data_IF_063794592577
#
_entry.id   IF_063794592577
#
_cell.length_a   1.000
_cell.length_b   1.000
_cell.length_c   1.000
_cell.angle_alpha   90.00
_cell.angle_beta   90.00
_cell.angle_gamma   90.00
#
_symmetry.space_group_name_H-M   'P 1'
#
loop_
_entity.id
_entity.type
_entity.pdbx_description
1 polymer ?
#
# COMPACT_ATOMS: atom_id res chain seq x y z
N UNK A 1 -15.29 -15.25 -7.19
CA UNK A 1 -16.56 -14.41 -7.50
C UNK A 1 -16.00 -12.59 -7.88
N UNK A 2 -15.62 -13.00 -9.47
CA UNK A 2 -15.59 -11.27 -9.83
C UNK A 2 -16.21 -10.44 -9.86
N UNK A 3 -15.87 -9.28 -9.33
CA UNK A 3 -16.85 -8.02 -9.34
C UNK A 3 -16.06 -7.40 -9.94
N UNK A 4 -16.69 -6.85 -11.34
CA UNK A 4 -16.28 -5.97 -12.14
C UNK A 4 -17.32 -5.14 -11.94
N UNK A 5 -16.74 -3.73 -11.52
CA UNK A 5 -17.70 -2.14 -11.35
C UNK A 5 -16.57 -1.47 -12.34
N UNK A 6 -17.28 -1.45 -13.96
CA UNK A 6 -16.48 -0.50 -14.45
C UNK A 6 -17.56 0.81 -14.92
N UNK A 7 -16.80 1.95 -14.62
CA UNK A 7 -17.36 3.51 -14.22
C UNK A 7 -16.59 4.57 -15.77
N UNK A 8 -17.66 4.18 -16.51
CA UNK A 8 -17.04 4.90 -17.56
C UNK A 8 -16.76 6.27 -18.34
N UNK A 9 -16.01 7.02 -17.22
CA UNK A 9 -15.94 8.36 -16.64
C UNK A 9 -14.32 8.46 -16.82
N UNK A 10 -13.93 7.29 -16.68
CA UNK A 10 -12.41 7.28 -15.46
C UNK A 10 -11.52 6.33 -16.80
N UNK A 11 -10.19 7.13 -16.84
CA UNK A 11 -9.52 6.67 -17.84
C UNK A 11 -8.63 5.27 -17.56
N UNK A 12 -9.00 5.24 -16.41
CA UNK A 12 -8.78 4.26 -15.09
C UNK A 12 -9.96 2.75 -15.24
N UNK A 13 -9.23 1.52 -15.31
CA UNK A 13 -10.14 0.62 -15.18
C UNK A 13 -9.50 -0.21 -13.68
N UNK A 14 -10.13 -0.66 -12.70
CA UNK A 14 -9.48 -1.26 -11.69
C UNK A 14 -10.47 -2.23 -11.32
N UNK A 15 -9.47 -4.09 -11.23
CA UNK A 15 -10.08 -4.65 -10.88
C UNK A 15 -9.44 -5.00 -9.52
N UNK A 16 -10.22 -5.92 -8.90
CA UNK A 16 -9.76 -6.77 -7.75
C UNK A 16 -10.12 -7.78 -7.63
N UNK A 17 -8.48 -8.78 -6.95
CA UNK A 17 -8.87 -10.13 -7.51
C UNK A 17 -8.56 -10.79 -5.94
N UNK A 18 -8.97 -11.72 -5.76
CA UNK A 18 -8.65 -12.35 -4.55
C UNK A 18 -9.04 -13.48 -4.66
N UNK A 19 -8.13 -14.36 -3.88
CA UNK A 19 -7.80 -16.13 -3.82
C UNK A 19 -6.08 -16.16 -3.42
N UNK A 20 -5.55 -17.64 -4.16
CA UNK A 20 -4.28 -17.19 -4.34
C UNK A 20 -3.49 -16.48 -4.85
N UNK A 21 -3.84 -15.66 -5.69
CA UNK A 21 -2.84 -14.24 -6.16
C UNK A 21 -3.97 -13.40 -5.86
N UNK A 22 -4.25 -12.76 -4.67
CA UNK A 22 -5.12 -11.65 -4.33
C UNK A 22 -4.28 -10.43 -4.82
N UNK A 23 -4.56 -9.59 -5.53
CA UNK A 23 -4.50 -8.58 -6.47
C UNK A 23 -5.22 -7.39 -6.95
N UNK A 24 -4.53 -6.67 -7.71
CA UNK A 24 -4.97 -4.71 -7.48
C UNK A 24 -4.50 -5.04 -9.28
N UNK A 25 -5.26 -5.02 -9.88
CA UNK A 25 -4.96 -4.39 -11.97
C UNK A 25 -5.52 -3.13 -12.26
N UNK A 26 -4.99 -2.54 -12.77
CA UNK A 26 -5.27 -1.03 -13.16
C UNK A 26 -4.91 -0.76 -14.81
N UNK A 27 -5.50 -0.76 -15.28
CA UNK A 27 -5.56 -0.32 -16.72
C UNK A 27 -5.82 1.06 -17.45
N UNK A 28 -4.94 1.68 -18.13
CA UNK A 28 -5.35 3.08 -18.03
C UNK A 28 -5.07 3.04 -20.25
N UNK A 29 -6.32 4.39 -20.17
CA UNK A 29 -6.33 4.96 -21.70
C UNK A 29 -5.32 6.17 -21.88
N UNK A 30 -4.52 6.39 -21.11
CA UNK A 30 -3.34 7.68 -20.69
C UNK A 30 -2.56 6.82 -20.54
N UNK A 31 -1.39 7.83 -21.35
CA UNK A 31 -0.02 7.59 -20.79
C UNK A 31 0.76 7.50 -19.04
N UNK A 32 1.32 7.10 -18.18
CA UNK A 32 1.51 7.48 -17.04
C UNK A 32 2.51 8.32 -16.73
N UNK A 33 1.93 9.39 -15.56
CA UNK A 33 2.69 10.62 -15.80
C UNK A 33 4.47 10.54 -14.83
N UNK A 34 4.73 11.26 -15.29
CA UNK A 34 6.47 11.39 -15.38
C UNK A 34 6.32 12.10 -13.55
N UNK A 35 7.45 11.95 -12.80
CA UNK A 35 7.62 12.30 -11.79
C UNK A 35 8.07 14.14 -11.88
N UNK A 36 9.28 14.00 -13.45
CA UNK A 36 9.45 15.58 -13.68
C UNK A 36 8.29 16.19 -14.22
N UNK A 37 7.00 15.51 -14.17
CA UNK A 37 6.10 16.37 -14.95
C UNK A 37 5.30 17.40 -13.72
N UNK A 38 4.84 18.49 -14.15
CA UNK A 38 4.23 20.32 -13.45
C UNK A 38 3.26 19.33 -11.90
N UNK A 39 3.69 19.80 -10.79
CA UNK A 39 3.03 19.55 -9.83
C UNK A 39 1.79 19.44 -10.30
N UNK A 40 0.82 20.34 -10.82
CA UNK A 40 -0.41 20.38 -10.81
C UNK A 40 -1.10 19.22 -11.54
N UNK A 41 -0.70 18.81 -12.76
CA UNK A 41 -0.87 18.09 -13.73
C UNK A 41 -0.65 16.20 -12.90
N UNK A 42 0.39 16.46 -12.27
CA UNK A 42 0.75 15.15 -11.33
C UNK A 42 -0.39 15.30 -10.50
N UNK A 43 -0.82 16.20 -9.61
CA UNK A 43 -1.86 15.98 -8.74
C UNK A 43 -2.99 15.46 -9.40
N UNK A 44 -3.43 16.03 -10.12
CA UNK A 44 -4.69 15.40 -11.02
C UNK A 44 -4.97 13.86 -11.36
N UNK A 45 -3.57 13.67 -11.89
CA UNK A 45 -3.51 11.98 -12.36
C UNK A 45 -3.16 11.20 -11.43
N UNK A 46 -2.66 11.61 -10.03
CA UNK A 46 -2.69 11.23 -8.78
C UNK A 46 -3.98 11.27 -8.49
N UNK A 47 -4.76 11.88 -8.03
CA UNK A 47 -5.98 12.29 -7.69
C UNK A 47 -7.27 11.41 -8.36
N UNK A 48 -6.90 11.52 -9.94
CA UNK A 48 -8.04 10.65 -10.62
C UNK A 48 -7.77 9.31 -10.66
N UNK A 49 -6.24 8.97 -10.60
CA UNK A 49 -6.31 7.47 -9.97
C UNK A 49 -6.52 6.84 -9.11
N UNK A 50 -6.11 7.99 -7.92
CA UNK A 50 -6.76 7.28 -6.47
C UNK A 50 -8.53 7.18 -6.39
N UNK A 51 -8.97 8.32 -6.88
CA UNK A 51 -10.35 7.66 -6.62
C UNK A 51 -10.69 7.02 -7.75
N UNK A 52 -10.48 6.31 -8.72
CA UNK A 52 -10.56 5.04 -9.39
C UNK A 52 -10.33 3.68 -8.63
N UNK A 53 -9.65 3.90 -7.94
CA UNK A 53 -9.42 2.47 -7.36
C UNK A 53 -10.04 2.84 -6.07
N UNK A 54 -10.32 4.12 -5.38
CA UNK A 54 -11.08 4.14 -4.06
C UNK A 54 -12.31 3.81 -4.44
N UNK A 55 -13.14 4.04 -5.05
CA UNK A 55 -14.42 3.81 -5.79
C UNK A 55 -14.76 1.72 -6.37
N UNK A 56 -13.54 1.55 -6.57
CA UNK A 56 -13.65 0.02 -6.87
C UNK A 56 -13.26 -1.18 -6.56
N UNK A 57 -11.91 -0.81 -4.93
CA UNK A 57 -11.66 -1.80 -3.94
C UNK A 57 -11.99 -1.32 -2.83
N UNK A 58 -12.73 -2.46 -2.58
CA UNK A 58 -12.83 -2.13 -0.75
C UNK A 58 -11.95 -2.50 0.33
N UNK A 59 -10.74 -3.44 -0.36
CA UNK A 59 -9.73 -3.77 0.79
C UNK A 59 -8.14 -3.19 0.03
N UNK A 60 -7.29 -3.25 1.53
CA UNK A 60 -5.88 -2.38 1.17
C UNK A 60 -4.89 -3.86 1.65
N UNK A 61 -4.06 -3.60 0.85
CA UNK A 61 -2.98 -4.84 1.36
C UNK A 61 -2.24 -3.94 3.34
N UNK A 62 -2.20 -5.14 3.49
CA UNK A 62 -1.58 -4.85 5.05
C UNK A 62 0.33 -5.27 4.93
N UNK A 63 0.15 -6.33 4.03
CA UNK A 63 1.27 -6.84 3.94
C UNK A 63 2.23 -6.65 3.17
N UNK A 64 3.34 -7.29 2.47
CA UNK A 64 4.69 -7.12 1.19
C UNK A 64 3.70 -7.39 -0.15
N UNK A 65 4.02 -6.79 -0.46
CA UNK A 65 3.55 -6.93 -2.65
C UNK A 65 4.54 -7.06 -3.68
N UNK A 66 4.09 -7.04 -4.30
CA UNK A 66 5.07 -6.99 -5.79
C UNK A 66 3.99 -6.11 -6.63
N UNK A 67 4.93 -5.12 -7.55
CA UNK A 67 4.12 -4.54 -8.33
C UNK A 67 4.96 -4.92 -10.09
N UNK A 68 4.03 -4.77 -10.85
CA UNK A 68 4.45 -5.41 -12.26
C UNK A 68 3.67 -3.85 -12.82
N UNK A 69 4.61 -3.63 -13.68
CA UNK A 69 4.08 -2.17 -14.67
C UNK A 69 4.26 -2.16 -15.76
N UNK A 70 3.71 -2.30 -16.80
CA UNK A 70 4.01 -2.74 -18.38
C UNK A 70 2.96 -0.86 -19.22
N UNK A 71 3.95 -0.50 -19.86
CA UNK A 71 3.81 0.96 -20.46
C UNK A 71 4.01 0.37 -21.85
N UNK A 72 3.16 0.71 -22.71
CA UNK A 72 3.11 0.42 -23.79
C UNK A 72 2.91 2.39 -24.57
N UNK A 73 4.01 1.81 -25.42
CA UNK A 73 4.62 3.12 -26.08
C UNK A 73 5.41 2.32 -27.54
N UNK A 74 5.06 3.15 -28.78
CA UNK A 74 5.56 2.89 -30.01
C UNK A 74 7.24 3.11 -29.82
N UNK A 75 8.25 2.28 -30.54
CA UNK A 75 9.27 2.61 -30.62
C UNK A 75 10.02 3.96 -31.47
N UNK A 76 9.21 4.39 -32.26
CA UNK A 76 8.99 5.84 -33.05
C UNK A 76 9.41 6.57 -32.17
N UNK A 77 8.07 6.82 -31.19
CA UNK A 77 7.86 7.38 -30.32
C UNK A 77 8.40 7.68 -29.00
N UNK A 78 9.29 6.71 -28.69
CA UNK A 78 10.19 6.36 -27.61
C UNK A 78 11.73 7.25 -28.05
N UNK A 79 11.99 6.59 -29.03
CA UNK A 79 13.72 6.99 -29.76
C UNK A 79 13.77 8.41 -30.17
N UNK A 80 12.62 8.65 -31.12
CA UNK A 80 12.34 9.87 -32.00
C UNK A 80 12.08 11.58 -31.24
N UNK A 81 11.20 11.09 -30.09
CA UNK A 81 11.34 12.31 -29.24
C UNK A 81 11.67 11.69 -28.07
N UNK A 82 12.28 12.98 -27.20
CA UNK A 82 12.37 13.47 -25.81
C UNK A 82 11.10 14.15 -25.09
N UNK A 83 10.27 13.48 -25.14
CA UNK A 83 8.95 13.90 -24.48
C UNK A 83 8.20 12.41 -23.97
N UNK A 84 8.94 11.27 -24.10
CA UNK A 84 8.72 9.85 -23.36
C UNK A 84 9.53 9.58 -22.41
N UNK A 85 8.73 9.93 -20.86
CA UNK A 85 9.51 9.51 -19.73
C UNK A 85 10.31 8.21 -19.59
N UNK A 86 11.47 8.43 -18.56
CA UNK A 86 12.17 7.11 -18.34
C UNK A 86 11.33 6.43 -17.42
N UNK A 87 11.34 5.06 -17.47
CA UNK A 87 10.76 4.03 -16.83
C UNK A 87 10.53 4.35 -15.22
N UNK A 88 12.04 4.64 -14.87
CA UNK A 88 12.01 4.83 -13.55
C UNK A 88 11.30 6.01 -13.12
N UNK A 89 10.89 7.00 -13.54
CA UNK A 89 10.36 8.40 -13.82
C UNK A 89 9.04 8.39 -13.77
N UNK A 90 7.89 6.98 -14.11
CA UNK A 90 7.06 7.16 -13.95
C UNK A 90 5.98 5.95 -12.65
N UNK A 91 7.14 5.17 -12.12
CA UNK A 91 7.13 4.28 -11.06
C UNK A 91 6.42 5.15 -10.14
N UNK A 92 7.34 5.83 -9.42
CA UNK A 92 6.74 6.77 -8.09
C UNK A 92 5.82 7.48 -8.27
N UNK A 93 4.99 8.13 -9.26
CA UNK A 93 4.00 8.97 -9.24
C UNK A 93 2.85 8.01 -9.12
N UNK A 94 3.19 6.52 -9.60
CA UNK A 94 2.18 5.43 -9.70
C UNK A 94 1.76 5.07 -8.14
N UNK A 95 3.16 4.70 -7.54
CA UNK A 95 2.67 4.22 -6.11
C UNK A 95 1.74 5.31 -5.39
N UNK A 96 2.47 6.44 -5.23
CA UNK A 96 1.58 7.83 -4.73
C UNK A 96 0.46 7.94 -4.63
N UNK A 97 -0.18 7.30 -5.83
CA UNK A 97 -1.69 7.38 -6.39
C UNK A 97 -2.16 6.33 -5.59
N UNK A 98 -1.37 5.21 -5.51
CA UNK A 98 -2.23 3.51 -5.05
C UNK A 98 -1.72 3.94 -3.87
N UNK A 99 -1.19 5.37 -2.68
CA UNK A 99 -0.99 4.47 -1.63
C UNK A 99 -1.48 5.37 -0.50
N UNK A 100 -1.88 4.70 0.45
CA UNK A 100 -2.62 5.84 1.50
C UNK A 100 -4.05 5.77 2.21
N UNK A 101 -4.94 6.32 2.56
CA UNK A 101 -6.70 5.44 2.85
C UNK A 101 -6.97 5.03 1.88
N UNK A 102 -7.20 5.96 0.66
CA UNK A 102 -7.65 5.78 -0.37
C UNK A 102 -7.18 4.81 -1.25
N UNK A 103 -5.92 4.62 -1.02
CA UNK A 103 -5.40 3.67 -2.01
C UNK A 103 -5.65 2.08 -1.45
N UNK A 104 -4.48 1.22 -2.43
CA UNK A 104 -4.41 -0.53 -2.02
C UNK A 104 -3.11 -0.82 -0.86
N UNK A 105 -2.26 0.11 -0.57
CA UNK A 105 -1.66 0.20 0.22
C UNK A 105 -1.68 1.13 0.81
N UNK A 106 -0.66 1.11 2.03
CA UNK A 106 -0.66 1.50 3.44
C UNK A 106 0.41 2.63 3.18
N UNK A 107 1.36 1.90 2.60
CA UNK A 107 2.49 2.51 2.52
C UNK A 107 3.44 2.09 0.95
N UNK A 108 4.24 3.05 0.28
CA UNK A 108 5.01 2.50 -0.56
C UNK A 108 6.20 1.27 -0.32
N UNK A 109 6.71 1.58 0.89
CA UNK A 109 7.88 0.36 1.41
C UNK A 109 6.76 -1.15 1.82
N UNK A 110 5.99 -1.26 1.20
CA UNK A 110 5.35 -2.49 1.15
C UNK A 110 5.69 -3.39 -0.43
N UNK A 111 6.24 -2.60 -1.33
CA UNK A 111 6.88 -3.13 -2.30
C UNK A 111 8.54 -3.56 -2.05
N UNK A 112 8.20 -4.68 -1.98
CA UNK A 112 10.01 -6.01 -2.25
C UNK A 112 9.89 -6.24 -3.51
N UNK A 113 9.14 -5.92 -4.61
CA UNK A 113 9.70 -5.99 -5.90
C UNK A 113 8.97 -5.56 -6.67
N UNK A 114 9.32 -4.81 -7.41
CA UNK A 114 8.99 -3.79 -8.78
C UNK A 114 9.66 -4.62 -10.38
N UNK A 115 8.75 -5.22 -11.04
CA UNK A 115 9.04 -5.11 -12.46
C UNK A 115 8.87 -4.16 -12.97
N UNK A 116 9.05 -3.44 -14.15
CA UNK A 116 8.54 -2.19 -14.82
C UNK A 116 9.08 -2.74 -15.87
N UNK A 117 8.40 -2.65 -17.17
CA UNK A 117 9.07 -2.39 -18.72
C UNK A 117 8.12 -1.77 -19.36
N UNK A 118 8.61 -1.94 -20.74
CA UNK A 118 8.07 -1.04 -21.83
C UNK A 118 7.82 -2.50 -23.29
N UNK A 119 6.86 -2.18 -24.39
CA UNK A 119 6.45 -2.76 -24.81
C UNK A 119 6.03 -1.88 -26.29
N UNK A 120 6.70 -2.10 -26.95
CA UNK A 120 6.68 -1.76 -28.34
C UNK A 120 5.46 -2.35 -29.44
N UNK A 121 4.31 -1.48 -28.55
CA UNK A 121 3.20 -2.19 -29.49
C UNK A 121 2.27 -0.68 -29.19
N UNK A 122 1.43 -0.56 -29.61
CA UNK A 122 0.29 0.98 -30.27
C UNK A 122 -1.23 -0.45 -29.72
N UNK A 123 -1.41 -0.70 -28.37
CA UNK A 123 -2.56 -1.46 -28.20
C UNK A 123 -3.79 -0.11 -28.40
N UNK A 124 -4.58 -0.75 -29.12
CA UNK A 124 -6.51 0.47 -29.04
C UNK A 124 -7.00 0.94 -27.85
N UNK A 125 -6.34 -0.03 -26.59
CA UNK A 125 -7.78 0.73 -25.73
C UNK A 125 -6.90 1.29 -24.70
N UNK A 126 -5.49 0.23 -24.09
CA UNK A 126 -4.82 0.56 -22.86
C UNK A 126 -2.96 1.33 -23.45
N UNK A 127 -2.99 2.24 -22.81
CA UNK A 127 -1.52 2.99 -22.71
C UNK A 127 -0.51 2.07 -21.70
N UNK A 128 -0.94 1.91 -20.62
CA UNK A 128 -0.28 0.90 -19.82
C UNK A 128 -1.05 0.09 -18.65
N UNK A 129 -0.46 -0.86 -18.12
CA UNK A 129 -1.41 -1.34 -16.94
C UNK A 129 -0.23 -1.96 -15.41
N UNK A 130 -0.90 -1.73 -14.48
CA UNK A 130 0.27 -1.89 -13.53
C UNK A 130 -0.97 -2.56 -12.57
N UNK A 131 -0.19 -3.50 -12.27
CA UNK A 131 -0.83 -5.32 -11.41
C UNK A 131 0.01 -4.84 -9.56
N UNK A 132 -0.73 -5.07 -8.65
CA UNK A 132 -0.16 -5.02 -7.25
C UNK A 132 -0.42 -6.36 -6.55
N UNK A 133 0.39 -7.35 -6.48
CA UNK A 133 0.18 -8.46 -6.04
C UNK A 133 0.56 -8.73 -4.44
N UNK A 134 -0.21 -9.68 -3.43
CA UNK A 134 0.42 -9.67 -2.36
C UNK A 134 1.44 -10.62 -2.30
N UNK A 135 2.09 -10.61 -1.44
CA UNK A 135 3.49 -11.57 -1.51
C UNK A 135 2.87 -12.88 -0.69
N UNK A 136 1.98 -12.54 0.11
CA UNK A 136 1.49 -13.64 1.02
C UNK A 136 -0.41 -13.41 0.92
N UNK A 137 -0.92 -14.21 0.14
CA UNK A 137 -2.52 -14.01 0.17
C UNK A 137 -3.46 -13.64 1.16
N UNK A 138 -3.35 -13.82 1.64
CA UNK A 138 -4.05 -13.58 3.26
C UNK A 138 -3.71 -12.14 4.08
N UNK A 139 -2.84 -11.50 3.63
CA UNK A 139 -2.36 -10.32 4.18
C UNK A 139 -3.01 -8.55 3.20
N UNK A 140 -4.37 -8.35 3.34
CA UNK A 140 -5.42 -7.89 2.85
C UNK A 140 -6.91 -7.72 3.92
N UNK A 141 -7.01 -6.35 4.29
CA UNK A 141 -7.97 -6.35 5.29
C UNK A 141 -9.53 -5.22 4.43
N UNK A 142 -10.44 -4.72 4.93
CA UNK A 142 -11.70 -4.36 4.65
C UNK A 142 -11.23 -3.04 5.11
N UNK A 143 -10.93 -1.42 4.30
CA UNK A 143 -10.41 -0.40 4.38
C UNK A 143 -11.11 0.13 5.16
N UNK A 144 -12.41 -0.03 5.66
CA UNK A 144 -13.48 0.85 6.04
C UNK A 144 -13.23 1.04 7.65
N UNK A 145 -12.40 -0.39 8.13
CA UNK A 145 -12.30 0.13 9.54
C UNK A 145 -10.76 -0.25 9.90
N UNK A 146 -9.79 0.56 9.30
CA UNK A 146 -8.25 -0.03 9.27
C UNK A 146 -8.00 1.44 10.59
N UNK A 147 -7.21 0.73 11.12
CA UNK A 147 -6.74 1.73 12.61
C UNK A 147 -5.90 1.00 12.96
N UNK A 148 -4.89 2.55 13.89
CA UNK A 148 -3.77 2.37 13.49
C UNK A 148 -3.52 3.00 15.90
N UNK A 149 -2.73 2.09 16.22
CA UNK A 149 -2.59 2.24 17.64
C UNK A 149 -1.07 2.25 17.79
N UNK A 150 -0.55 3.68 18.32
CA UNK A 150 1.23 4.06 18.43
C UNK A 150 1.25 4.11 19.89
N UNK A 151 2.45 3.34 19.94
CA UNK A 151 3.09 2.67 20.82
C UNK A 151 3.95 3.62 21.28
N UNK A 152 4.48 4.55 20.73
CA UNK A 152 5.45 5.45 20.96
C UNK A 152 6.99 4.83 20.22
N UNK A 153 8.30 5.67 20.27
CA UNK A 153 9.36 4.94 20.13
C UNK A 153 10.21 4.41 20.63
N UNK A 154 10.78 3.17 20.23
CA UNK A 154 10.93 2.79 18.78
C UNK A 154 9.80 1.92 18.39
N UNK A 155 8.68 1.60 19.15
CA UNK A 155 7.97 0.36 18.64
C UNK A 155 7.13 0.78 17.30
N UNK A 156 6.36 2.24 17.23
CA UNK A 156 5.96 2.52 16.32
C UNK A 156 4.18 2.65 16.49
N UNK A 157 3.41 2.42 15.42
CA UNK A 157 2.34 1.92 15.58
C UNK A 157 1.67 0.82 14.80
N UNK A 158 1.01 0.23 15.30
CA UNK A 158 0.88 -1.22 15.21
C UNK A 158 -0.89 -1.26 14.52
N UNK A 159 -0.75 -1.66 13.41
CA UNK A 159 -2.88 -2.16 12.47
C UNK A 159 -3.60 -2.66 13.53
N UNK A 160 -4.41 -2.21 13.83
CA UNK A 160 -5.54 -3.14 14.37
C UNK A 160 -6.34 -3.40 13.31
N UNK A 161 -6.77 -4.55 13.43
CA UNK A 161 -7.72 -5.05 12.39
C UNK A 161 -9.08 -5.08 12.25
N UNK A 162 -9.96 -4.86 11.18
CA UNK A 162 -11.52 -4.66 11.52
C UNK A 162 -12.06 -5.89 12.14
N UNK A 163 -12.97 -5.96 13.02
CA UNK A 163 -13.03 -6.87 14.37
C UNK A 163 -14.39 -6.21 14.99
N UNK A 164 -14.58 -6.85 16.13
CA UNK A 164 -15.10 -7.13 17.31
C UNK A 164 -14.67 -5.76 18.04
N UNK A 165 -15.58 -4.97 18.64
CA UNK A 165 -14.76 -3.53 19.61
C UNK A 165 -14.06 -4.52 20.61
N UNK A 166 -14.52 -5.51 20.89
CA UNK A 166 -14.38 -6.41 22.50
C UNK A 166 -12.88 -6.75 22.17
N UNK A 167 -12.63 -7.55 21.12
CA UNK A 167 -10.57 -8.02 20.47
C UNK A 167 -10.05 -6.88 20.98
N UNK A 168 -10.13 -4.84 20.40
CA UNK A 168 -8.98 -4.33 20.38
C UNK A 168 -8.25 -4.20 21.50
N UNK A 169 -8.95 -4.19 22.98
CA UNK A 169 -8.21 -3.75 23.99
C UNK A 169 -7.39 -5.30 24.17
N UNK A 170 -7.94 -6.49 23.99
CA UNK A 170 -6.75 -7.54 23.93
C UNK A 170 -5.99 -7.45 22.85
N UNK A 171 -6.12 -7.08 21.68
CA UNK A 171 -4.90 -7.21 21.19
C UNK A 171 -4.17 -5.98 21.60
N UNK A 172 -4.29 -4.59 21.86
CA UNK A 172 -3.63 -3.92 22.22
C UNK A 172 -2.70 -4.42 23.47
N UNK A 173 -3.50 -4.84 24.55
CA UNK A 173 -3.07 -5.42 25.81
C UNK A 173 -1.84 -6.58 25.48
N UNK A 174 -2.26 -7.51 24.05
CA UNK A 174 -1.08 -8.39 23.65
C UNK A 174 0.15 -7.38 23.34
N UNK A 175 0.35 -6.45 22.89
CA UNK A 175 1.06 -5.62 22.13
C UNK A 175 1.97 -5.27 23.61
N UNK A 176 1.12 -4.75 24.43
CA UNK A 176 1.87 -3.74 25.59
C UNK A 176 2.88 -4.68 26.14
N UNK A 177 2.06 -5.99 26.33
CA UNK A 177 2.70 -7.14 26.79
C UNK A 177 3.91 -7.22 26.26
N UNK A 178 4.22 -7.97 25.22
CA UNK A 178 4.79 -8.16 23.96
C UNK A 178 6.22 -7.07 24.30
N UNK A 179 5.86 -5.77 24.22
CA UNK A 179 6.60 -4.79 24.17
C UNK A 179 7.32 -4.58 25.59
N UNK A 180 6.50 -4.47 26.71
CA UNK A 180 7.41 -4.81 28.01
C UNK A 180 8.40 -6.17 28.15
N UNK A 181 7.92 -7.34 27.38
CA UNK A 181 8.44 -8.33 27.70
C UNK A 181 10.42 -8.38 26.78
N UNK A 182 10.23 -7.24 25.75
CA UNK A 182 10.88 -7.38 24.84
C UNK A 182 11.78 -6.39 25.67
N UNK A 183 11.61 -4.98 26.40
CA UNK A 183 12.43 -4.39 27.06
C UNK A 183 13.20 -4.76 27.91
N UNK A 184 12.40 -5.86 29.23
CA UNK A 184 12.72 -6.43 30.05
C UNK A 184 14.06 -7.44 29.12
N UNK A 185 13.91 -8.17 28.26
CA UNK A 185 14.95 -8.78 27.71
C UNK A 185 16.11 -8.04 27.22
N UNK A 186 16.19 -6.65 26.52
CA UNK A 186 16.81 -6.24 26.55
C UNK A 186 17.56 -5.81 27.67
N UNK A 187 16.91 -5.62 28.94
CA UNK A 187 17.68 -4.39 30.44
C UNK A 187 18.84 -5.92 30.48
N UNK A 188 17.73 -7.15 30.78
CA UNK A 188 18.78 -8.64 30.50
C UNK A 188 20.19 -9.00 29.60
N UNK A 189 20.42 -7.68 28.60
CA UNK A 189 21.48 -7.81 27.45
C UNK A 189 21.14 -9.33 27.06
N UNK A 190 19.77 -9.85 26.59
CA UNK A 190 19.68 -10.43 25.35
C UNK A 190 19.87 -9.74 24.23
N UNK A 191 20.28 -10.31 22.92
CA UNK A 191 20.81 -9.57 21.95
C UNK A 191 19.06 -9.06 21.02
N UNK A 192 19.21 -8.19 20.90
CA UNK A 192 17.77 -7.51 20.00
C UNK A 192 17.51 -8.53 18.76
N UNK A 193 18.40 -9.27 18.13
CA UNK A 193 17.77 -9.83 17.15
C UNK A 193 16.44 -11.57 18.05
N UNK A 194 16.79 -11.83 19.19
CA UNK A 194 16.64 -12.70 20.04
C UNK A 194 15.47 -12.61 20.44
N UNK A 195 15.44 -11.53 21.02
CA UNK A 195 14.50 -10.24 21.83
C UNK A 195 13.08 -10.11 21.44
N UNK A 196 13.37 -10.06 20.08
CA UNK A 196 12.27 -9.65 18.89
C UNK A 196 11.34 -10.81 18.52
N UNK A 197 11.78 -11.85 19.05
CA UNK A 197 10.46 -13.33 19.21
C UNK A 197 9.60 -13.19 20.18
N UNK A 198 9.46 -11.87 20.90
CA UNK A 198 8.58 -12.08 21.73
C UNK A 198 7.43 -11.17 21.18
N UNK A 199 7.83 -10.37 19.96
CA UNK A 199 7.15 -9.27 19.87
C UNK A 199 6.14 -9.97 18.47
N UNK A 200 5.18 -9.32 18.30
CA UNK A 200 3.79 -9.88 17.09
C UNK A 200 5.09 -9.68 15.84
N UNK A 201 4.81 -10.62 15.10
CA UNK A 201 5.01 -10.80 13.76
C UNK A 201 4.70 -9.64 12.65
N UNK A 202 3.62 -9.03 13.28
CA UNK A 202 2.94 -7.94 12.60
C UNK A 202 3.59 -6.87 12.26
N UNK A 203 3.33 -5.98 11.00
CA UNK A 203 4.13 -4.97 11.00
C UNK A 203 4.51 -3.44 11.77
N UNK A 204 5.34 -3.07 12.02
CA UNK A 204 5.02 -1.81 12.97
C UNK A 204 5.29 -0.50 11.80
N UNK A 205 4.64 0.38 11.86
CA UNK A 205 4.22 1.88 10.71
C UNK A 205 4.83 3.08 11.62
N UNK A 206 6.35 3.51 11.08
CA UNK A 206 6.12 4.36 11.59
C UNK A 206 4.91 6.04 11.66
N UNK A 207 4.30 6.79 12.09
CA UNK A 207 3.56 7.45 12.99
C UNK A 207 3.76 8.58 11.34
N UNK A 208 5.15 8.79 10.78
CA UNK A 208 4.60 10.08 9.70
C UNK A 208 4.37 9.14 8.06
N UNK A 209 3.98 7.88 8.40
CA UNK A 209 4.11 7.18 6.79
C UNK A 209 2.49 7.18 7.14
N UNK A 210 1.74 7.55 7.91
CA UNK A 210 0.39 6.92 8.75
C UNK A 210 -0.19 8.26 8.33
N UNK A 211 -0.22 8.78 7.22
CA UNK A 211 -0.60 10.78 7.21
C UNK A 211 -2.15 10.37 6.76
N UNK A 212 -3.27 10.61 7.51
CA UNK A 212 -4.62 10.63 6.63
C UNK A 212 -5.08 9.04 7.51
N UNK A 213 -4.62 8.35 7.93
CA UNK A 213 -5.31 7.12 8.36
C UNK A 213 -5.60 7.91 10.25
N UNK A 214 -6.56 6.63 10.61
CA UNK A 214 -7.12 7.21 11.74
C UNK A 214 -6.16 6.44 12.87
N UNK A 215 -5.38 7.35 13.63
CA UNK A 215 -4.56 6.70 14.57
C UNK A 215 -4.44 7.08 16.30
N UNK A 216 -4.67 6.20 16.97
CA UNK A 216 -4.91 6.54 18.61
C UNK A 216 -3.92 6.32 18.97
N UNK A 217 -3.38 6.93 20.39
CA UNK A 217 -2.35 7.19 21.33
C UNK A 217 -2.69 5.95 22.22
N UNK A 218 -1.41 4.98 22.36
CA UNK A 218 -2.14 4.04 23.64
C UNK A 218 -1.51 4.64 25.33
N UNK A 219 -2.76 4.82 25.60
CA UNK A 219 -2.13 5.34 27.44
C UNK A 219 -2.25 4.45 28.31
N UNK A 220 -0.62 3.86 28.86
CA UNK A 220 -0.40 3.40 29.43
C UNK A 220 -1.07 3.01 30.44
N UNK A 221 -2.33 3.79 30.93
CA UNK A 221 -3.20 4.10 31.83
C UNK A 221 -4.57 2.60 32.19
N UNK A 222 -4.33 2.09 31.30
CA UNK A 222 -5.46 1.15 30.61
C UNK A 222 -4.81 -0.90 30.77
N UNK A 223 -3.83 -0.85 31.52
CA UNK A 223 -3.55 -2.25 31.43
C UNK A 223 -2.80 -2.73 32.81
N UNK A 224 -3.99 -1.84 33.85
CA UNK A 224 -4.01 -2.64 35.47
C UNK A 224 -5.58 -2.93 36.03
N UNK A 225 -5.86 -4.08 35.11
CA UNK A 225 -6.53 -5.19 35.46
C UNK A 225 -6.70 -6.47 35.16
#
# INVERSE_FOLDING_TARGET
>A
MRRTTSAEASHFTVTQIFGYDSAVKVEASIDPISLQTDPERKKTFQSALAEAVKVNTDRIFTGDVKAEITWFVPEERRYNTHLVADIDNIIKPLFDAVTGPNGIMIDDNQVQQVTASWLDVQPDEHKFWMRVTALDSDEFIKRKSLRFVDFGRPYGCMLLPSGPDLLKPILVGNFARAIHHYQEQIANRVEPAVAKRVMPIQRSYPLARLKGFEVETYASSQVRQ
#
